data_IF_669410267556
#
_entry.id   IF_669410267556
#
_cell.length_a   1.000
_cell.length_b   1.000
_cell.length_c   1.000
_cell.angle_alpha   90.00
_cell.angle_beta   90.00
_cell.angle_gamma   90.00
#
_symmetry.space_group_name_H-M   'P 1'
#
loop_
_entity.id
_entity.type
_entity.pdbx_description
1 polymer ?
#
# COMPACT_ATOMS: atom_id res chain seq x y z
N UNK A 1 -8.22 -25.01 12.61
CA UNK A 1 -8.28 -23.53 12.82
C UNK A 1 -8.23 -22.70 12.12
N UNK A 2 -8.76 -22.59 10.95
CA UNK A 2 -8.48 -21.57 9.70
C UNK A 2 -7.98 -20.48 10.45
N UNK A 3 -6.26 -19.91 9.95
CA UNK A 3 -6.11 -18.61 10.85
C UNK A 3 -6.52 -17.55 10.06
N UNK A 4 -7.53 -16.68 10.94
CA UNK A 4 -8.39 -15.23 10.45
C UNK A 4 -7.54 -14.81 9.67
N UNK A 5 -7.66 -14.31 8.77
CA UNK A 5 -6.96 -13.47 7.46
C UNK A 5 -7.49 -12.15 8.52
N UNK A 6 -6.36 -11.07 8.62
CA UNK A 6 -6.78 -9.60 8.72
C UNK A 6 -7.54 -9.60 7.37
N UNK A 7 -8.37 -8.11 7.68
CA UNK A 7 -8.68 -7.75 6.34
C UNK A 7 -7.54 -6.69 5.80
N UNK A 8 -7.54 -6.45 4.14
CA UNK A 8 -6.90 -6.11 3.52
C UNK A 8 -7.26 -4.89 3.21
N UNK A 9 -6.34 -3.60 3.58
CA UNK A 9 -7.04 -2.46 3.13
C UNK A 9 -6.48 -1.83 2.03
N UNK A 10 -5.32 -2.32 1.59
CA UNK A 10 -5.51 -1.69 0.42
C UNK A 10 -3.94 -2.25 -0.16
N UNK A 11 -4.37 -2.50 -1.73
CA UNK A 11 -3.51 -3.83 -2.92
C UNK A 11 -2.92 -2.50 -3.66
N UNK A 12 -1.67 -2.51 -3.61
CA UNK A 12 -0.87 -1.51 -4.85
C UNK A 12 -0.77 -2.55 -5.91
N UNK A 13 -0.41 -1.71 -6.89
CA UNK A 13 -0.21 -2.49 -8.16
C UNK A 13 1.27 -3.46 -8.39
N UNK A 14 2.06 -3.10 -7.35
CA UNK A 14 3.62 -3.42 -7.26
C UNK A 14 3.96 -3.64 -5.58
N UNK A 15 4.86 -4.16 -5.32
CA UNK A 15 5.53 -4.88 -3.70
C UNK A 15 5.29 -3.49 -3.21
N UNK A 16 5.50 -3.68 -1.75
CA UNK A 16 5.37 -2.58 -0.89
C UNK A 16 6.58 -2.56 -0.13
N UNK A 17 7.42 -1.61 0.05
CA UNK A 17 8.86 -1.68 1.34
C UNK A 17 8.79 -0.86 1.78
N UNK A 18 7.89 0.00 2.26
CA UNK A 18 7.86 1.32 2.85
C UNK A 18 6.64 2.03 3.34
N UNK A 19 6.22 1.64 4.95
CA UNK A 19 5.04 2.24 5.37
C UNK A 19 5.06 3.35 6.29
N UNK A 20 4.68 4.60 6.14
CA UNK A 20 4.37 5.53 7.15
C UNK A 20 2.63 5.99 6.93
N UNK A 21 2.76 5.98 8.50
CA UNK A 21 1.29 6.87 9.05
C UNK A 21 1.58 8.82 9.30
N UNK A 22 0.90 8.91 8.82
CA UNK A 22 0.91 10.92 8.77
C UNK A 22 -0.12 11.00 10.11
N UNK A 23 -0.11 11.36 11.23
CA UNK A 23 -1.53 11.17 12.19
C UNK A 23 -2.20 12.68 12.26
N UNK A 24 -1.63 13.83 11.48
CA UNK A 24 -1.79 15.02 11.55
C UNK A 24 -2.75 15.17 9.94
N UNK A 25 -2.41 14.71 9.12
CA UNK A 25 -3.38 14.59 8.24
C UNK A 25 -4.29 13.64 7.83
N UNK A 26 -4.13 12.35 8.78
CA UNK A 26 -5.21 11.44 8.96
C UNK A 26 -4.86 10.50 7.49
N UNK A 27 -3.79 10.24 7.12
CA UNK A 27 -3.18 9.40 5.84
C UNK A 27 -2.03 8.10 6.49
N UNK A 28 -2.23 7.52 5.74
CA UNK A 28 -1.24 6.32 5.21
C UNK A 28 -0.72 5.69 4.33
N UNK A 29 1.06 6.10 3.92
CA UNK A 29 1.95 6.72 2.85
C UNK A 29 2.23 5.28 2.71
N UNK A 30 2.39 4.38 1.56
CA UNK A 30 2.43 3.25 1.58
C UNK A 30 3.66 3.37 0.01
N UNK A 31 5.38 3.05 0.09
CA UNK A 31 5.73 3.11 -1.04
C UNK A 31 6.30 1.92 -1.42
N UNK A 32 6.42 1.37 -3.12
CA UNK A 32 7.07 0.30 -3.36
C UNK A 32 7.23 0.41 -4.75
N UNK A 33 7.70 -0.76 -5.22
CA UNK A 33 8.13 -0.96 -6.46
C UNK A 33 8.64 -2.30 -7.12
N UNK A 34 9.19 -2.34 -8.45
CA UNK A 34 8.57 -3.66 -8.89
C UNK A 34 8.13 -4.40 -9.39
N UNK A 35 6.93 -3.69 -9.37
CA UNK A 35 6.10 -4.23 -10.12
C UNK A 35 6.12 -4.91 -12.25
N UNK A 36 6.16 -6.06 -11.52
CA UNK A 36 5.97 -6.73 -13.01
C UNK A 36 4.42 -6.34 -13.94
N UNK A 37 4.65 -5.11 -14.92
CA UNK A 37 3.54 -4.41 -15.51
C UNK A 37 4.38 -4.20 -16.89
N UNK A 38 3.03 -4.79 -17.97
CA UNK A 38 3.41 -4.26 -19.12
C UNK A 38 3.33 -2.72 -19.11
N UNK A 39 2.37 -2.05 -18.58
CA UNK A 39 2.29 -0.28 -19.31
C UNK A 39 1.58 -0.39 -17.42
N UNK A 40 1.31 1.17 -17.01
CA UNK A 40 1.07 1.52 -16.42
C UNK A 40 2.00 1.85 -15.12
N UNK A 41 2.05 2.04 -13.88
CA UNK A 41 3.12 2.19 -12.76
C UNK A 41 3.64 1.32 -12.37
N UNK A 42 4.73 0.60 -12.25
CA UNK A 42 5.60 -0.49 -11.62
C UNK A 42 6.09 0.52 -10.14
N UNK A 43 5.96 1.85 -10.00
CA UNK A 43 6.71 2.00 -8.56
C UNK A 43 6.16 3.61 -8.33
N UNK A 44 6.22 3.23 -7.15
CA UNK A 44 5.45 4.76 -6.61
C UNK A 44 5.12 5.04 -4.82
N UNK A 45 4.92 6.00 -4.65
CA UNK A 45 3.77 6.50 -3.16
C UNK A 45 2.42 6.52 -3.40
N UNK A 46 1.87 6.10 -2.21
CA UNK A 46 0.42 6.27 -2.58
C UNK A 46 -0.15 6.55 -1.27
N UNK A 47 -1.14 7.69 -1.47
CA UNK A 47 -1.50 7.91 0.19
C UNK A 47 -3.04 7.72 0.07
N UNK A 48 -3.42 6.94 1.52
CA UNK A 48 -4.36 6.57 1.48
C UNK A 48 -5.04 7.18 2.66
N UNK A 49 -6.32 7.80 3.13
CA UNK A 49 -7.12 8.09 4.12
C UNK A 49 -7.53 7.04 5.11
N UNK A 50 -6.99 7.16 6.67
CA UNK A 50 -7.78 6.18 7.23
C UNK A 50 -8.67 6.64 8.16
N UNK A 51 -9.32 5.39 7.64
CA UNK A 51 -10.81 6.19 7.84
C UNK A 51 -11.51 5.57 9.89
#
# INVERSE_FOLDING_TARGET
>A
MGRRRAPELYRAPFPLYALQVDPSAGLLIAAGGGGAAKTGIKNGVVRARGQ
#
